data_IF_039235387208
#
_entry.id   IF_039235387208
#
_cell.length_a   1.000
_cell.length_b   1.000
_cell.length_c   1.000
_cell.angle_alpha   90.00
_cell.angle_beta   90.00
_cell.angle_gamma   90.00
#
_symmetry.space_group_name_H-M   'P 1'
#
loop_
_entity.id
_entity.type
_entity.pdbx_description
1 polymer ?
#
# COMPACT_ATOMS: atom_id res chain seq x y z
N UNK A 1 -3.22 18.74 23.04
CA UNK A 1 -3.62 18.65 24.44
C UNK A 1 -2.66 17.68 25.11
N UNK A 2 -1.03 17.89 25.10
CA UNK A 2 -0.01 17.68 26.27
C UNK A 2 0.35 19.06 26.71
N UNK A 3 -0.13 20.73 25.75
CA UNK A 3 0.45 21.88 25.88
C UNK A 3 -0.67 22.08 27.04
N UNK A 4 -1.82 21.51 27.11
CA UNK A 4 -2.49 22.00 28.50
C UNK A 4 -2.66 21.30 29.66
N UNK A 5 -1.61 20.25 29.65
CA UNK A 5 -1.41 19.46 30.80
C UNK A 5 -1.94 18.38 30.66
N UNK A 6 -3.01 17.86 29.78
CA UNK A 6 -3.48 16.91 29.38
C UNK A 6 -2.60 15.40 28.95
N UNK A 7 -2.31 14.17 29.70
CA UNK A 7 -1.32 13.47 29.45
C UNK A 7 -2.03 12.18 27.86
N UNK A 8 -1.19 12.45 26.87
CA UNK A 8 -1.45 11.47 25.87
C UNK A 8 -0.60 10.73 25.59
N UNK A 9 -0.95 9.86 24.84
CA UNK A 9 -0.09 8.38 24.11
C UNK A 9 -1.14 8.40 22.78
N UNK A 10 0.03 8.40 21.85
CA UNK A 10 -0.65 8.61 20.38
C UNK A 10 -0.49 7.07 20.33
N UNK A 11 -2.05 6.53 19.13
CA UNK A 11 -1.59 4.92 18.74
C UNK A 11 -1.92 5.34 16.77
N UNK A 12 -0.98 4.96 16.03
CA UNK A 12 -0.46 4.55 14.75
C UNK A 12 -1.70 4.29 14.06
N UNK A 13 -2.80 4.90 13.11
CA UNK A 13 -3.81 4.38 12.98
C UNK A 13 -4.09 5.03 11.40
N UNK A 14 -3.69 4.25 10.43
CA UNK A 14 -3.68 4.64 9.09
C UNK A 14 -3.81 3.56 7.90
N UNK A 15 -4.22 3.68 6.77
CA UNK A 15 -4.29 2.71 5.87
C UNK A 15 -2.77 2.86 5.02
N UNK A 16 -2.69 4.12 5.30
CA UNK A 16 -1.45 4.28 4.33
C UNK A 16 -0.41 4.11 4.63
N UNK A 17 -0.13 3.58 6.12
CA UNK A 17 1.09 2.90 6.33
C UNK A 17 2.57 3.94 6.25
N UNK A 18 1.88 5.24 6.03
CA UNK A 18 2.89 6.10 6.39
C UNK A 18 3.56 7.17 7.54
N UNK A 19 3.12 6.71 8.53
CA UNK A 19 3.93 6.83 9.61
C UNK A 19 5.11 6.51 9.91
N UNK A 20 5.96 6.97 10.00
CA UNK A 20 7.46 7.20 10.01
C UNK A 20 8.14 6.78 11.06
N UNK A 21 7.83 6.69 12.28
CA UNK A 21 8.30 5.58 13.58
C UNK A 21 7.51 4.31 13.49
N UNK A 22 6.60 3.81 12.90
CA UNK A 22 6.23 2.68 13.06
C UNK A 22 6.65 1.86 11.51
N UNK A 23 6.82 0.44 11.89
CA UNK A 23 6.43 -1.06 10.78
C UNK A 23 5.30 -0.75 10.02
N UNK A 24 4.31 -0.36 10.89
CA UNK A 24 2.84 -0.89 10.84
C UNK A 24 2.32 0.02 11.20
N UNK A 25 0.71 -0.17 10.42
CA UNK A 25 -0.22 1.00 11.33
C UNK A 25 -1.72 0.36 11.29
N UNK A 26 -2.43 0.79 11.88
CA UNK A 26 -3.78 0.17 12.01
C UNK A 26 -4.63 0.41 11.23
N UNK A 27 -5.10 -0.48 10.48
CA UNK A 27 -5.78 -0.30 9.35
C UNK A 27 -5.52 -0.64 8.02
N UNK A 28 -4.16 -0.75 8.03
CA UNK A 28 -3.39 -1.14 6.59
C UNK A 28 -3.62 -2.38 6.30
N UNK A 29 -3.56 -3.68 7.06
CA UNK A 29 -3.90 -4.58 6.58
C UNK A 29 -5.65 -5.02 5.54
N UNK A 30 -6.19 -4.51 6.98
CA UNK A 30 -7.93 -4.80 6.44
C UNK A 30 -8.01 -3.76 5.09
N UNK A 31 -7.25 -2.81 4.67
CA UNK A 31 -7.68 -1.82 3.18
C UNK A 31 -6.74 -2.89 2.43
N UNK A 32 -5.51 -3.50 2.53
CA UNK A 32 -5.30 -4.47 1.80
C UNK A 32 -5.73 -5.71 1.35
N UNK A 33 -6.51 -6.29 2.09
CA UNK A 33 -6.79 -7.54 2.04
C UNK A 33 -8.62 -6.81 1.03
N UNK A 34 -9.34 -5.71 1.13
CA UNK A 34 -10.43 -4.87 0.56
C UNK A 34 -9.55 -4.97 -0.91
N UNK A 35 -8.35 -4.47 -1.13
CA UNK A 35 -7.93 -4.11 -2.43
C UNK A 35 -7.96 -5.33 -3.07
N UNK A 36 -7.41 -6.37 -2.34
CA UNK A 36 -6.95 -8.02 -3.24
C UNK A 36 -8.21 -8.24 -3.41
N UNK A 37 -9.58 -8.29 -2.29
CA UNK A 37 -10.68 -9.11 -2.98
C UNK A 37 -11.19 -8.52 -4.04
N UNK A 38 -10.99 -7.44 -4.38
CA UNK A 38 -11.63 -6.35 -5.48
C UNK A 38 -11.08 -6.81 -6.48
N UNK A 39 -9.46 -6.88 -6.63
CA UNK A 39 -8.49 -7.35 -7.91
C UNK A 39 -9.20 -8.74 -7.98
N UNK A 40 -9.08 -9.85 -7.20
CA UNK A 40 -9.57 -11.28 -7.51
C UNK A 40 -11.37 -11.23 -8.32
N UNK A 41 -11.63 -10.23 -7.73
CA UNK A 41 -12.88 -10.47 -8.46
C UNK A 41 -13.16 -10.22 -9.94
N UNK A 42 -12.17 -8.71 -9.88
CA UNK A 42 -11.86 -8.24 -11.36
C UNK A 42 -11.15 -9.61 -12.38
N UNK A 43 -10.29 -9.66 -11.82
CA UNK A 43 -9.15 -11.07 -12.49
C UNK A 43 -9.83 -12.33 -12.76
N UNK A 44 -11.06 -12.68 -11.81
CA UNK A 44 -12.55 -13.75 -12.45
C UNK A 44 -12.79 -13.13 -14.12
N UNK A 45 -12.98 -12.05 -14.17
CA UNK A 45 -13.40 -11.60 -14.94
C UNK A 45 -12.94 -11.92 -16.64
N UNK A 46 -11.68 -11.69 -16.17
CA UNK A 46 -10.60 -10.97 -17.50
C UNK A 46 -10.51 -12.60 -17.69
N UNK A 47 -11.11 -13.79 -17.44
CA UNK A 47 -10.15 -15.06 -17.33
C UNK A 47 -10.16 -15.30 -19.13
N UNK A 48 -10.83 -14.60 -19.90
CA UNK A 48 -11.47 -14.89 -21.13
C UNK A 48 -11.13 -14.43 -22.35
N UNK A 49 -10.37 -13.40 -22.61
CA UNK A 49 -9.74 -12.65 -23.27
C UNK A 49 -8.09 -12.02 -23.30
N UNK A 50 -7.70 -11.54 -23.74
CA UNK A 50 -6.26 -11.12 -24.02
C UNK A 50 -6.50 -9.51 -23.22
N UNK A 51 -6.54 -9.43 -21.41
CA UNK A 51 -7.04 -7.97 -21.44
C UNK A 51 -5.79 -7.36 -20.06
N UNK A 52 -5.65 -6.08 -20.17
CA UNK A 52 -5.23 -5.20 -19.03
C UNK A 52 -6.18 -4.79 -18.21
N UNK A 53 -5.89 -4.72 -16.91
CA UNK A 53 -6.82 -4.26 -15.76
C UNK A 53 -5.27 -2.91 -15.07
N UNK A 54 -5.78 -1.96 -14.81
CA UNK A 54 -5.23 -0.73 -14.42
C UNK A 54 -6.24 -0.34 -13.08
N UNK A 55 -5.58 -0.79 -11.86
CA UNK A 55 -6.54 -0.35 -10.49
C UNK A 55 -5.92 0.39 -9.59
N UNK A 56 -6.40 1.57 -9.49
CA UNK A 56 -5.92 3.04 -8.57
C UNK A 56 -6.17 2.51 -7.24
N UNK A 57 -5.14 2.25 -6.80
CA UNK A 57 -5.20 2.53 -4.48
C UNK A 57 -5.00 3.21 -4.27
N UNK A 58 -5.18 3.64 -3.23
CA UNK A 58 -5.61 4.96 -1.79
C UNK A 58 -3.83 4.59 -1.58
N UNK A 59 -3.23 5.23 -0.46
CA UNK A 59 -1.86 5.81 0.00
C UNK A 59 -1.25 7.07 -0.22
N UNK A 60 -2.47 7.99 -0.46
CA UNK A 60 -1.70 9.39 -0.64
C UNK A 60 -0.69 9.75 -1.44
N UNK A 61 0.36 10.44 -0.75
CA UNK A 61 1.93 10.30 -1.05
C UNK A 61 2.75 8.94 -0.71
N UNK A 62 2.21 8.06 -0.21
CA UNK A 62 2.86 6.90 -0.47
C UNK A 62 2.45 5.50 -0.78
N UNK A 63 3.35 4.98 -1.73
CA UNK A 63 3.17 3.83 -2.35
C UNK A 63 3.12 2.41 -1.55
N UNK A 64 3.46 2.04 -0.44
CA UNK A 64 3.23 0.60 0.50
C UNK A 64 2.16 0.24 0.13
N UNK A 65 0.87 0.79 0.12
CA UNK A 65 -0.38 0.10 -0.05
C UNK A 65 -0.24 -0.59 -1.93
N UNK A 66 0.05 0.36 -2.72
CA UNK A 66 -0.02 -0.09 -4.34
C UNK A 66 1.16 -1.52 -4.05
N UNK A 67 2.10 -1.31 -3.43
CA UNK A 67 3.14 -2.51 -3.43
C UNK A 67 3.09 -3.63 -3.23
N UNK A 68 2.26 -3.43 -1.65
CA UNK A 68 1.82 -4.71 -0.81
C UNK A 68 0.80 -5.31 -1.83
N UNK A 69 -0.27 -4.21 -2.07
CA UNK A 69 -1.36 -5.14 -2.65
C UNK A 69 -0.98 -5.91 -4.13
N UNK A 70 -0.02 -5.09 -4.75
CA UNK A 70 0.93 -5.89 -6.16
C UNK A 70 1.66 -6.98 -5.73
N UNK A 71 2.37 -6.76 -4.88
CA UNK A 71 3.20 -8.39 -4.56
C UNK A 71 2.20 -9.50 -4.45
N UNK A 72 0.89 -9.44 -3.59
CA UNK A 72 -0.30 -10.21 -2.87
C UNK A 72 -0.73 -10.80 -4.46
N UNK A 73 -0.96 -9.85 -5.41
CA UNK A 73 -1.73 -10.26 -6.07
C UNK A 73 -1.00 -10.21 -7.63
N UNK A 74 0.37 -10.49 -7.29
CA UNK A 74 1.15 -10.96 -8.85
C UNK A 74 1.24 -9.93 -10.14
N UNK A 75 0.86 -8.45 -9.51
CA UNK A 75 1.27 -7.29 -10.35
C UNK A 75 1.88 -7.21 -11.75
N UNK A 76 1.72 -7.00 -12.94
CA UNK A 76 2.88 -7.05 -13.91
C UNK A 76 3.68 -5.71 -13.74
N UNK A 77 2.80 -4.76 -13.07
CA UNK A 77 3.43 -3.49 -12.91
C UNK A 77 3.18 -2.88 -11.40
N UNK A 78 3.56 -1.85 -11.07
CA UNK A 78 3.49 -1.34 -9.44
C UNK A 78 3.65 -0.02 -9.24
N UNK A 79 3.12 1.21 -9.68
CA UNK A 79 3.42 2.50 -9.97
C UNK A 79 3.39 2.99 -8.54
N UNK A 80 4.56 3.62 -7.79
CA UNK A 80 4.30 4.25 -6.75
C UNK A 80 5.59 5.71 -6.68
N UNK A 81 4.66 6.37 -5.80
CA UNK A 81 4.80 8.02 -5.53
C UNK A 81 6.34 7.88 -5.12
N UNK A 82 7.41 7.29 -4.61
CA UNK A 82 8.76 7.00 -4.09
C UNK A 82 9.78 6.87 -5.43
N UNK A 83 9.02 6.19 -6.63
CA UNK A 83 10.05 6.32 -7.34
C UNK A 83 9.60 7.11 -8.73
N UNK A 84 10.67 7.60 -9.40
CA UNK A 84 9.85 8.24 -10.95
C UNK A 84 10.19 6.74 -11.56
N UNK A 85 8.65 6.79 -12.10
CA UNK A 85 8.68 5.99 -13.17
C UNK A 85 8.72 6.11 -14.81
N UNK A 86 9.21 5.58 -15.99
CA UNK A 86 9.41 5.53 -16.83
C UNK A 86 8.33 4.87 -17.67
N UNK A 87 7.07 5.46 -18.72
CA UNK A 87 5.54 4.84 -18.57
C UNK A 87 6.29 3.80 -19.85
N UNK A 88 7.63 3.95 -20.81
CA UNK A 88 7.83 3.08 -21.46
C UNK A 88 8.48 1.63 -20.99
N UNK A 89 9.37 1.60 -19.94
CA UNK A 89 10.33 0.99 -19.23
C UNK A 89 9.66 0.76 -18.20
N UNK A 90 8.72 1.05 -17.78
CA UNK A 90 7.92 0.65 -16.42
C UNK A 90 6.68 -0.27 -16.51
N UNK A 91 6.13 0.21 -18.05
CA UNK A 91 4.90 0.02 -18.26
C UNK A 91 4.37 -0.83 -19.27
N UNK A 92 5.09 0.04 -20.17
CA UNK A 92 4.84 -0.95 -21.62
C UNK A 92 5.79 -2.31 -21.94
N UNK A 93 7.67 -2.17 -21.55
CA UNK A 93 8.30 -3.61 -21.78
C UNK A 93 7.32 -4.44 -20.81
N UNK A 94 7.28 -3.95 -19.77
CA UNK A 94 6.94 -5.31 -18.99
C UNK A 94 5.65 -5.38 -19.43
N UNK A 95 4.79 -5.12 -19.89
CA UNK A 95 3.46 -6.34 -20.40
C UNK A 95 4.25 -6.26 -21.50
N UNK A 96 5.01 -6.18 -22.65
CA UNK A 96 5.70 -6.74 -23.74
C UNK A 96 6.51 -8.45 -23.38
N UNK A 97 7.30 -8.46 -21.83
CA UNK A 97 7.82 -8.93 -21.69
C UNK A 97 6.82 -10.49 -20.97
N UNK A 98 5.46 -10.12 -20.22
CA UNK A 98 4.55 -10.44 -19.81
C UNK A 98 4.09 -11.02 -20.94
N UNK A 99 3.86 -11.02 -22.33
CA UNK A 99 3.03 -11.18 -23.48
C UNK A 99 4.28 -12.29 -23.90
N UNK A 100 5.43 -12.53 -24.12
CA UNK A 100 6.44 -13.27 -24.57
C UNK A 100 6.73 -14.58 -23.91
N UNK A 101 6.33 -14.13 -22.44
CA UNK A 101 6.28 -15.03 -21.23
C UNK A 101 4.95 -16.16 -21.38
N UNK A 102 4.16 -16.01 -22.41
CA UNK A 102 2.96 -16.75 -22.64
C UNK A 102 1.59 -16.08 -21.54
N UNK A 103 1.73 -15.08 -20.64
CA UNK A 103 0.67 -14.34 -19.82
C UNK A 103 0.02 -13.18 -20.76
N UNK A 104 -1.34 -13.82 -20.99
CA UNK A 104 -2.83 -13.33 -21.34
C UNK A 104 -3.18 -12.38 -20.61
N UNK A 105 -2.52 -12.00 -19.56
CA UNK A 105 -3.38 -11.15 -18.33
C UNK A 105 -2.50 -10.50 -17.84
N UNK A 106 -2.49 -8.75 -18.15
CA UNK A 106 -1.44 -7.74 -17.40
C UNK A 106 -2.31 -7.07 -16.40
N UNK A 107 -2.00 -6.65 -15.06
CA UNK A 107 -2.77 -6.14 -13.59
C UNK A 107 -1.30 -5.02 -13.73
N UNK A 108 -1.69 -3.83 -13.77
CA UNK A 108 -1.29 -2.65 -13.22
C UNK A 108 -1.67 -2.25 -12.37
N UNK A 109 -1.27 -1.83 -11.25
CA UNK A 109 -1.52 -1.28 -9.98
C UNK A 109 -0.74 0.10 -10.21
N UNK A 110 -1.53 1.22 -9.65
CA UNK A 110 -1.18 2.72 -9.38
C UNK A 110 -1.80 3.24 -8.09
N UNK A 111 -0.47 3.44 -7.49
CA UNK A 111 -0.68 4.30 -6.44
C UNK A 111 -1.62 5.55 -6.83
N UNK A 112 -2.24 6.27 -6.31
CA UNK A 112 -3.03 7.48 -6.58
C UNK A 112 -2.18 8.62 -6.20
N UNK A 113 -1.21 8.80 -5.79
CA UNK A 113 0.28 9.84 -5.45
C UNK A 113 1.22 9.34 -6.98
N UNK A 114 0.76 8.33 -7.06
CA UNK A 114 1.73 8.52 -8.38
C UNK A 114 1.68 8.59 -9.48
N UNK A 115 0.11 9.47 -9.79
CA UNK A 115 -0.43 9.44 -11.47
C UNK A 115 -2.24 8.70 -11.64
N UNK A 116 -2.48 9.30 -12.09
CA UNK A 116 -4.05 8.60 -12.42
C UNK A 116 -3.93 7.38 -13.68
N UNK A 117 -4.58 6.27 -12.63
CA UNK A 117 -5.26 5.21 -13.39
C UNK A 117 -5.61 5.46 -14.66
N UNK A 118 -6.29 6.67 -15.05
CA UNK A 118 -7.49 6.47 -16.48
C UNK A 118 -6.45 7.40 -17.80
N UNK A 119 -5.44 7.96 -17.15
CA UNK A 119 -4.25 8.58 -17.61
C UNK A 119 -2.95 7.33 -17.96
N UNK A 120 -3.22 6.60 -17.22
CA UNK A 120 -2.05 5.54 -17.77
C UNK A 120 -2.71 4.54 -18.76
N UNK A 121 -4.02 4.16 -18.51
CA UNK A 121 -4.59 3.29 -19.00
C UNK A 121 -5.37 3.96 -20.50
N UNK A 122 -5.41 5.24 -20.76
CA UNK A 122 -4.94 5.81 -22.25
C UNK A 122 -3.66 5.59 -22.75
N UNK A 123 -2.91 6.21 -21.81
CA UNK A 123 -1.74 5.31 -23.19
C UNK A 123 -1.31 4.09 -23.05
N UNK A 124 -1.62 2.92 -22.56
CA UNK A 124 -1.07 1.32 -22.62
C UNK A 124 -2.49 1.53 -23.79
N UNK A 125 -3.81 2.62 -24.22
CA UNK A 125 -4.02 1.88 -25.38
C UNK A 125 -3.45 2.46 -26.20
N UNK A 126 -3.35 3.45 -25.91
CA UNK A 126 -2.11 4.23 -27.44
C UNK A 126 -1.06 3.73 -27.90
N UNK A 127 -0.25 3.10 -26.82
CA UNK A 127 1.02 2.70 -27.14
C UNK A 127 0.61 0.87 -27.67
N UNK A 128 -0.15 0.20 -27.37
CA UNK A 128 -0.17 -0.92 -27.10
C UNK A 128 -1.44 -1.73 -28.01
N UNK A 129 -2.20 -0.71 -28.14
CA UNK A 129 -3.60 -1.32 -28.80
C UNK A 129 -4.39 -1.95 -28.15
N UNK A 130 -4.11 -2.35 -26.86
CA UNK A 130 -4.81 -2.79 -25.66
C UNK A 130 -6.30 -2.28 -25.27
N UNK A 131 -7.05 -2.52 -24.51
CA UNK A 131 -7.88 -1.58 -24.27
C UNK A 131 -8.07 -2.19 -22.72
N UNK A 132 -7.14 -1.31 -21.87
CA UNK A 132 -7.08 -1.62 -20.46
C UNK A 132 -8.77 -1.27 -19.81
N UNK A 133 -9.28 -2.11 -18.71
CA UNK A 133 -10.04 -1.92 -17.69
C UNK A 133 -9.50 -0.93 -16.81
N UNK A 134 -10.14 0.40 -16.47
CA UNK A 134 -9.82 1.30 -15.50
C UNK A 134 -10.59 1.09 -14.49
N UNK A 135 -10.21 0.61 -12.67
CA UNK A 135 -10.90 0.90 -11.56
C UNK A 135 -9.80 1.65 -10.79
N UNK A 136 -10.58 2.56 -9.95
CA UNK A 136 -10.65 3.42 -9.02
C UNK A 136 -11.39 2.67 -7.69
N UNK A 137 -10.25 2.25 -6.97
CA UNK A 137 -11.09 1.58 -5.46
C UNK A 137 -11.35 2.46 -4.80
N UNK A 138 -10.88 3.44 -4.94
CA UNK A 138 -11.16 4.86 -3.28
C UNK A 138 -11.27 4.69 -1.95
N UNK A 139 -12.47 5.04 -1.81
CA UNK A 139 -12.68 4.94 -0.48
C UNK A 139 -13.64 3.30 0.07
N UNK A 140 -13.64 2.49 -0.33
CA UNK A 140 -14.22 1.89 -0.16
C UNK A 140 -12.70 1.12 0.75
N UNK A 141 -11.63 1.35 0.24
CA UNK A 141 -10.48 0.66 1.04
C UNK A 141 -10.47 0.77 2.37
N UNK A 142 -11.25 1.79 2.80
CA UNK A 142 -11.36 2.71 4.26
C UNK A 142 -12.40 1.76 4.83
N UNK A 143 -13.04 1.11 4.47
CA UNK A 143 -14.02 0.33 5.09
C UNK A 143 -14.14 -0.96 5.34
N UNK A 144 -14.49 -1.83 5.53
CA UNK A 144 -14.32 -3.16 6.08
C UNK A 144 -14.58 -3.67 6.85
N UNK A 145 -14.43 -4.96 7.26
CA UNK A 145 -14.56 -6.12 8.97
C UNK A 145 -12.70 -5.72 8.98
N UNK A 146 -12.83 -5.58 10.12
CA UNK A 146 -10.90 -5.42 10.53
C UNK A 146 -10.57 -6.89 10.38
N UNK A 147 -9.09 -7.15 9.83
CA UNK A 147 -8.25 -7.94 10.00
C UNK A 147 -7.85 -8.78 11.15
N UNK A 148 -7.76 -9.94 11.11
CA UNK A 148 -7.13 -10.40 12.41
C UNK A 148 -5.94 -9.72 13.43
N UNK A 149 -4.87 -9.18 11.83
CA UNK A 149 -3.77 -8.83 11.86
C UNK A 149 -3.79 -7.19 12.84
N UNK A 150 -4.91 -6.52 12.20
CA UNK A 150 -5.68 -5.38 12.72
C UNK A 150 -5.65 -5.40 13.96
N UNK A 151 -6.53 -6.22 14.26
CA UNK A 151 -7.32 -6.42 15.50
C UNK A 151 -6.01 -7.00 16.59
N UNK A 152 -5.01 -7.64 16.71
CA UNK A 152 -4.12 -8.54 17.35
C UNK A 152 -3.60 -6.75 17.19
N UNK A 153 -3.37 -6.50 16.29
CA UNK A 153 -1.95 -4.78 16.57
C UNK A 153 -2.71 -3.48 17.51
N UNK A 154 -4.07 -3.74 16.96
CA UNK A 154 -4.56 -2.45 17.66
C UNK A 154 -4.49 -3.09 19.28
N UNK A 155 -5.02 -4.26 20.27
CA UNK A 155 -4.92 -4.34 20.84
C UNK A 155 -3.52 -4.16 21.31
N UNK A 156 -2.57 -4.67 21.15
CA UNK A 156 -1.18 -4.54 21.53
C UNK A 156 -1.21 -3.18 21.81
N UNK A 157 -0.72 -2.46 20.50
CA UNK A 157 -0.74 -0.82 20.48
C UNK A 157 -1.41 -0.18 21.85
N UNK A 158 -2.51 -0.74 22.37
CA UNK A 158 -3.74 -0.18 23.44
C UNK A 158 -3.53 -0.68 24.63
N UNK A 159 -2.95 -1.70 24.86
CA UNK A 159 -1.85 -1.86 26.06
C UNK A 159 -0.98 -1.51 26.39
N UNK A 160 0.05 -1.19 25.24
CA UNK A 160 1.12 -0.52 25.81
C UNK A 160 0.83 1.18 25.75
N UNK A 161 -0.38 1.60 25.21
CA UNK A 161 -0.55 3.11 25.65
C UNK A 161 -0.72 3.39 26.74
N UNK A 162 -1.86 1.90 27.21
CA UNK A 162 -2.57 2.31 28.84
C UNK A 162 -1.06 2.25 29.95
N UNK A 163 -0.43 1.14 29.70
CA UNK A 163 0.74 1.20 30.39
C UNK A 163 1.75 2.03 30.41
N UNK A 164 1.97 3.16 29.40
CA UNK A 164 2.90 3.63 29.58
C UNK A 164 2.40 5.43 30.06
N UNK A 165 1.13 5.64 30.06
CA UNK A 165 0.20 6.20 30.64
C UNK A 165 0.58 5.79 32.31
N UNK A 166 -0.31 4.72 32.66
CA UNK A 166 0.15 4.46 34.16
C UNK A 166 1.39 4.19 35.03
N UNK A 167 2.42 4.27 33.78
CA UNK A 167 4.31 4.71 34.03
C UNK A 167 4.64 6.04 34.02
N UNK A 168 3.19 7.07 33.90
CA UNK A 168 3.52 8.40 34.00
C UNK A 168 3.76 9.15 32.77
N UNK A 169 4.83 8.37 31.72
CA UNK A 169 4.40 8.84 30.20
C UNK A 169 3.88 9.62 29.93
N UNK A 170 3.75 10.39 29.11
CA UNK A 170 3.10 11.43 28.15
C UNK A 170 3.81 11.95 26.80
N UNK A 171 3.55 12.07 26.20
CA UNK A 171 3.98 12.67 24.63
C UNK A 171 4.33 11.84 24.08
N UNK A 172 4.00 10.24 23.97
CA UNK A 172 4.67 9.09 23.34
C UNK A 172 3.87 8.80 22.12
N UNK A 173 4.45 7.75 21.44
CA UNK A 173 3.50 7.56 20.43
C UNK A 173 4.26 5.64 20.51
N UNK A 174 3.43 4.92 20.75
CA UNK A 174 3.29 3.55 21.00
C UNK A 174 3.70 3.12 19.24
N UNK A 175 4.86 2.50 18.81
CA UNK A 175 5.19 2.02 17.50
C UNK A 175 5.47 0.60 17.19
N UNK A 176 5.13 -0.15 16.47
CA UNK A 176 6.01 -1.43 16.41
C UNK A 176 7.19 -1.25 15.24
N UNK A 177 8.09 -1.73 16.26
CA UNK A 177 9.75 -1.52 15.10
C UNK A 177 10.46 -3.16 15.40
N UNK A 178 10.60 -3.75 14.38
CA UNK A 178 10.78 -5.05 14.39
C UNK A 178 10.34 -5.89 14.92
N UNK A 179 9.20 -6.32 14.82
CA UNK A 179 8.11 -7.01 15.69
C UNK A 179 8.20 -6.84 17.36
N UNK A 180 8.70 -5.85 17.43
CA UNK A 180 8.65 -5.20 18.96
C UNK A 180 7.81 -4.12 18.98
N UNK A 181 7.25 -3.98 20.24
CA UNK A 181 6.23 -2.86 20.64
C UNK A 181 7.63 -1.96 21.31
N UNK A 182 7.37 -0.48 20.76
CA UNK A 182 7.92 0.42 21.11
C UNK A 182 7.48 2.34 21.74
N UNK A 183 7.79 2.62 23.12
CA UNK A 183 7.32 3.90 22.58
C UNK A 183 8.35 5.02 22.34
N UNK A 184 8.10 6.30 21.86
CA UNK A 184 8.76 6.89 21.22
C UNK A 184 8.39 8.24 21.70
N UNK A 185 8.97 9.44 21.75
CA UNK A 185 8.67 10.55 21.84
C UNK A 185 7.96 10.87 20.48
N UNK A 186 6.58 11.58 20.69
CA UNK A 186 5.40 12.10 19.35
C UNK A 186 6.71 12.47 18.33
N UNK A 187 7.01 13.37 18.90
CA UNK A 187 8.11 15.01 18.14
C UNK A 187 9.01 13.99 17.20
N UNK A 188 9.76 13.07 18.29
CA UNK A 188 11.02 12.45 17.69
C UNK A 188 10.72 11.34 16.23
N UNK A 189 9.79 10.74 17.27
CA UNK A 189 8.96 9.45 16.38
C UNK A 189 8.28 10.16 14.68
N UNK A 190 7.71 11.32 15.35
CA UNK A 190 6.84 12.00 13.47
C UNK A 190 8.54 12.61 12.59
N UNK A 191 9.31 13.14 13.57
CA UNK A 191 10.55 13.43 12.45
C UNK A 191 11.22 12.70 11.84
N UNK A 192 11.38 11.18 11.94
CA UNK A 192 11.74 10.23 11.40
C UNK A 192 11.52 9.91 10.04
N UNK A 193 12.04 8.76 9.35
CA UNK A 193 11.66 9.21 7.45
C UNK A 193 11.32 7.57 7.44
N UNK A 194 10.37 7.21 6.79
CA UNK A 194 10.09 6.10 6.19
C UNK A 194 10.44 5.55 4.83
N UNK A 195 11.10 4.85 4.52
CA UNK A 195 11.31 4.38 2.41
C UNK A 195 10.08 3.59 2.43
N UNK A 196 10.09 3.39 1.32
CA UNK A 196 9.89 2.05 0.64
C UNK A 196 10.23 0.91 0.81
N UNK A 197 9.88 -0.34 0.84
CA UNK A 197 10.62 -1.59 1.29
C UNK A 197 11.10 -1.85 0.00
N UNK A 198 12.21 -1.71 -0.03
CA UNK A 198 13.26 -1.91 -1.51
C UNK A 198 13.18 -3.62 -1.40
N UNK A 199 13.31 -4.38 -0.69
CA UNK A 199 13.58 -5.79 -0.85
C UNK A 199 11.73 -6.46 -1.47
N UNK A 200 10.89 -5.74 -1.09
CA UNK A 200 9.62 -5.89 -1.36
C UNK A 200 9.27 -5.69 -3.25
N UNK A 201 9.78 -4.29 -3.26
CA UNK A 201 10.00 -3.69 -4.56
C UNK A 201 10.57 -4.91 -5.33
N UNK A 202 11.94 -5.35 -5.22
CA UNK A 202 12.78 -5.80 -5.87
C UNK A 202 12.34 -7.36 -6.04
N UNK A 203 11.41 -7.82 -5.19
CA UNK A 203 10.87 -9.10 -4.96
C UNK A 203 9.84 -8.68 -6.41
N UNK A 204 8.78 -7.68 -6.01
CA UNK A 204 7.69 -7.33 -6.90
C UNK A 204 8.49 -7.00 -8.58
N UNK A 205 9.71 -6.55 -8.52
CA UNK A 205 10.25 -7.02 -10.07
C UNK A 205 10.76 -7.86 -10.48
N UNK A 206 11.01 -8.75 -9.77
CA UNK A 206 11.92 -10.08 -10.16
C UNK A 206 10.29 -11.02 -10.38
N UNK A 207 9.10 -10.69 -9.90
CA UNK A 207 7.98 -11.76 -10.14
C UNK A 207 7.63 -11.52 -11.45
N UNK A 208 7.85 -10.27 -12.52
CA UNK A 208 7.74 -9.77 -13.71
C UNK A 208 8.46 -10.24 -15.07
N UNK A 209 10.05 -10.78 -14.26
CA UNK A 209 10.93 -11.39 -15.38
C UNK A 209 11.77 -10.32 -15.71
N UNK A 210 11.67 -9.56 -15.16
CA UNK A 210 12.74 -8.84 -15.51
C UNK A 210 14.39 -8.70 -14.61
#
# INVERSE_FOLDING_TARGET
>A
LSKHGISVVGVPATIDNDISCTDYTIGFDTAANTAVEAIDRLRDTMQSHERCSVVEVMGRNAGHLALYVGLATGATAVLVPEKEFIFERDVVERIRLARLSGKTHYMIIVAEGAGSAMEIGKQIHEALGLDPRVTILGHIQRGGTPSARDRVMATNMGYHAVMALAEGKTNRVICSQAGKMVDLDIIEGLGMKKNLDSQQYEAMEAMTGI
#
